data_IF_227982736565
#
_entry.id   IF_227982736565
#
_cell.length_a   1.000
_cell.length_b   1.000
_cell.length_c   1.000
_cell.angle_alpha   90.00
_cell.angle_beta   90.00
_cell.angle_gamma   90.00
#
_symmetry.space_group_name_H-M   'P 1'
#
loop_
_entity.id
_entity.type
_entity.pdbx_description
1 polymer ?
#
# COMPACT_ATOMS: atom_id res chain seq x y z
N UNK A 1 -24.73 11.56 -16.07
CA UNK A 1 -24.96 12.25 -15.49
C UNK A 1 -23.79 11.27 -13.65
N UNK A 2 -24.09 10.17 -13.28
CA UNK A 2 -23.58 9.55 -12.31
C UNK A 2 -22.27 9.30 -12.35
N UNK A 3 -21.46 9.32 -13.99
CA UNK A 3 -20.27 8.44 -14.45
C UNK A 3 -19.45 10.05 -14.15
N UNK A 4 -19.75 11.06 -14.74
CA UNK A 4 -18.67 13.02 -14.15
C UNK A 4 -18.84 12.99 -12.96
N UNK A 5 -20.00 12.44 -12.58
CA UNK A 5 -19.89 12.53 -10.84
C UNK A 5 -18.63 12.23 -10.06
N UNK A 6 -18.51 10.58 -10.45
CA UNK A 6 -17.23 9.68 -9.96
C UNK A 6 -16.24 10.58 -10.72
N UNK A 7 -16.12 10.58 -11.71
CA UNK A 7 -14.78 11.07 -12.37
C UNK A 7 -14.23 12.32 -11.28
N UNK A 8 -15.13 13.06 -11.20
CA UNK A 8 -15.26 14.75 -10.64
C UNK A 8 -14.56 14.31 -8.89
N UNK A 9 -14.77 13.26 -8.68
CA UNK A 9 -15.10 13.38 -6.89
C UNK A 9 -13.29 12.07 -7.46
N UNK A 10 -13.45 11.49 -7.85
CA UNK A 10 -11.74 10.84 -8.02
C UNK A 10 -11.20 11.89 -8.19
N UNK A 11 -11.19 12.98 -9.42
CA UNK A 11 -10.32 13.88 -9.39
C UNK A 11 -10.09 14.76 -7.97
N UNK A 12 -10.86 15.05 -7.55
CA UNK A 12 -10.87 16.01 -6.28
C UNK A 12 -10.04 14.88 -5.45
N UNK A 13 -10.34 14.42 -5.09
CA UNK A 13 -9.91 13.43 -3.70
C UNK A 13 -8.24 13.40 -4.42
N UNK A 14 -7.84 13.00 -5.52
CA UNK A 14 -6.41 13.06 -5.98
C UNK A 14 -5.81 14.53 -5.62
N UNK A 15 -6.61 15.40 -6.24
CA UNK A 15 -6.19 16.63 -5.80
C UNK A 15 -5.95 16.91 -4.52
N UNK A 16 -6.54 16.52 -3.25
CA UNK A 16 -6.70 16.72 -2.18
C UNK A 16 -5.47 16.27 -1.46
N UNK A 17 -4.78 14.81 -2.39
CA UNK A 17 -3.86 13.97 -1.67
C UNK A 17 -2.97 14.82 -2.16
N UNK A 18 -2.47 14.91 -3.69
CA UNK A 18 -1.17 15.84 -4.09
C UNK A 18 -1.08 17.08 -3.52
N UNK A 19 -2.33 17.89 -3.02
CA UNK A 19 -1.53 19.17 -2.09
C UNK A 19 -1.62 18.64 -0.51
N UNK A 20 -2.05 17.95 0.06
CA UNK A 20 -1.27 17.67 1.44
C UNK A 20 -0.01 16.84 1.43
N UNK A 21 0.60 15.98 -0.12
CA UNK A 21 1.67 15.58 0.35
C UNK A 21 2.66 16.62 -0.01
N UNK A 22 2.19 17.59 -0.78
CA UNK A 22 3.21 19.08 -1.19
C UNK A 22 3.57 19.76 -0.51
N UNK A 23 2.14 20.20 0.77
CA UNK A 23 2.26 20.71 2.27
C UNK A 23 3.18 20.20 3.07
N UNK A 24 3.13 18.73 3.53
CA UNK A 24 4.11 17.88 4.07
C UNK A 24 5.62 17.97 3.72
N UNK A 25 5.94 18.14 2.18
CA UNK A 25 7.30 18.23 1.80
C UNK A 25 7.88 20.06 1.79
N UNK A 26 6.70 20.63 1.81
CA UNK A 26 7.33 22.35 1.26
C UNK A 26 6.88 23.59 3.01
N UNK A 27 7.02 22.39 3.81
CA UNK A 27 6.31 23.21 5.15
C UNK A 27 7.39 24.72 5.44
N UNK A 28 8.55 24.57 5.07
CA UNK A 28 9.44 25.52 5.31
C UNK A 28 10.28 25.65 6.37
N UNK A 29 10.17 24.26 6.90
CA UNK A 29 10.75 23.71 8.25
C UNK A 29 11.99 23.09 8.21
N UNK A 30 12.44 22.25 7.24
CA UNK A 30 13.01 21.92 6.67
C UNK A 30 14.68 22.75 6.15
N UNK A 31 16.00 22.36 6.65
CA UNK A 31 17.15 22.34 6.52
C UNK A 31 17.69 22.22 4.99
N UNK A 32 18.32 23.20 3.89
CA UNK A 32 18.78 22.85 2.89
C UNK A 32 19.84 21.15 3.40
N UNK A 33 20.23 21.16 3.79
CA UNK A 33 21.11 19.49 4.64
C UNK A 33 19.90 18.77 4.61
N UNK A 34 18.72 18.90 5.03
CA UNK A 34 17.55 17.85 5.17
C UNK A 34 16.89 17.47 3.70
N UNK A 35 17.01 18.35 3.07
CA UNK A 35 16.28 18.87 1.67
C UNK A 35 17.76 17.82 1.19
N UNK A 36 18.65 17.98 0.84
CA UNK A 36 19.94 17.08 0.58
C UNK A 36 20.04 15.84 0.59
N UNK A 37 19.76 15.67 1.83
CA UNK A 37 19.45 14.15 2.64
C UNK A 37 18.19 13.03 2.05
N UNK A 38 17.09 14.26 1.89
CA UNK A 38 15.82 13.97 1.45
C UNK A 38 16.14 13.48 -0.29
N UNK A 39 16.50 14.67 -0.75
CA UNK A 39 16.97 13.73 -2.36
C UNK A 39 17.73 12.59 -2.68
N UNK A 40 18.69 12.32 -1.90
CA UNK A 40 19.68 11.26 -1.85
C UNK A 40 18.92 10.17 -1.44
N UNK A 41 17.97 9.76 -0.39
CA UNK A 41 17.21 8.75 -0.12
C UNK A 41 16.33 8.48 -1.11
N UNK A 42 15.92 9.71 -1.76
CA UNK A 42 14.53 9.22 -3.31
C UNK A 42 15.29 8.37 -4.08
N UNK A 43 16.40 8.97 -4.18
CA UNK A 43 17.22 8.30 -5.16
C UNK A 43 17.77 6.73 -5.14
N UNK A 44 18.00 6.68 -3.90
CA UNK A 44 17.98 5.44 -3.52
C UNK A 44 17.00 4.42 -3.78
N UNK A 45 15.56 5.04 -2.98
CA UNK A 45 14.45 4.52 -3.34
C UNK A 45 13.81 4.43 -4.68
N UNK A 46 14.46 5.10 -5.48
CA UNK A 46 14.15 4.88 -7.49
C UNK A 46 14.92 3.72 -7.50
N UNK A 47 15.90 3.13 -7.26
CA UNK A 47 16.24 1.57 -7.36
C UNK A 47 15.40 0.51 -7.23
N UNK A 48 14.40 0.86 -6.47
CA UNK A 48 12.88 -0.26 -6.53
C UNK A 48 11.80 0.08 -7.32
N UNK A 49 11.46 1.38 -7.25
CA UNK A 49 10.42 2.04 -7.41
C UNK A 49 10.69 1.97 -9.13
N UNK A 50 11.56 1.89 -9.89
CA UNK A 50 11.22 2.19 -11.47
C UNK A 50 11.75 0.97 -11.77
N UNK A 51 12.04 0.03 -11.32
CA UNK A 51 12.18 -1.36 -11.74
C UNK A 51 10.68 -2.47 -11.36
N UNK A 52 10.08 -1.27 -10.70
CA UNK A 52 8.64 -2.25 -10.00
C UNK A 52 7.27 -1.43 -10.81
N UNK A 53 7.50 -0.49 -11.14
CA UNK A 53 6.59 -0.10 -12.03
C UNK A 53 7.06 -0.21 -13.50
N UNK A 54 8.32 -0.18 -13.88
CA UNK A 54 8.55 -1.26 -15.20
C UNK A 54 7.82 -2.44 -15.51
N UNK A 55 8.22 -3.11 -14.70
CA UNK A 55 7.41 -4.71 -14.41
C UNK A 55 6.06 -4.71 -14.77
N UNK A 56 5.49 -3.49 -13.85
CA UNK A 56 4.23 -3.55 -13.19
C UNK A 56 3.22 -3.42 -14.99
N UNK A 57 3.57 -2.50 -15.66
CA UNK A 57 3.46 -2.00 -17.29
C UNK A 57 3.80 -3.50 -17.87
N UNK A 58 5.10 -3.85 -17.93
CA UNK A 58 5.36 -5.22 -18.68
C UNK A 58 4.07 -6.30 -18.39
N UNK A 59 3.71 -6.85 -17.03
CA UNK A 59 3.13 -7.69 -17.18
C UNK A 59 1.82 -7.06 -17.33
N UNK A 60 1.35 -5.71 -17.33
CA UNK A 60 0.01 -5.40 -17.58
C UNK A 60 -0.56 -5.04 -19.09
N UNK A 61 1.15 -5.62 -19.97
CA UNK A 61 1.33 -5.56 -21.47
C UNK A 61 0.60 -6.68 -21.86
N UNK A 62 1.53 -7.66 -20.91
CA UNK A 62 1.43 -8.97 -21.01
C UNK A 62 -0.28 -9.66 -21.15
N UNK A 63 -0.67 -9.37 -20.00
CA UNK A 63 -1.81 -9.50 -19.34
C UNK A 63 -3.28 -9.39 -20.20
N UNK A 64 -3.18 -8.08 -21.30
CA UNK A 64 -3.79 -7.17 -21.45
C UNK A 64 -5.10 -6.38 -20.91
N UNK A 65 -4.18 -5.69 -19.76
CA UNK A 65 -4.47 -4.82 -18.99
C UNK A 65 -4.55 -3.58 -19.63
N UNK A 66 -5.81 -2.83 -19.18
CA UNK A 66 -5.47 -1.57 -19.54
C UNK A 66 -4.49 -0.85 -18.63
N UNK A 67 -3.78 -0.10 -19.58
CA UNK A 67 -2.77 0.89 -19.22
C UNK A 67 -3.20 1.94 -18.53
N UNK A 68 -4.44 2.28 -18.88
CA UNK A 68 -5.42 3.49 -18.44
C UNK A 68 -6.00 3.11 -16.50
N UNK A 69 -6.01 1.84 -16.71
CA UNK A 69 -6.84 1.23 -15.67
C UNK A 69 -5.81 1.08 -14.45
N UNK A 70 -4.27 0.99 -15.24
CA UNK A 70 -3.26 0.41 -14.06
C UNK A 70 -2.66 1.88 -13.88
N UNK A 71 -2.61 2.96 -14.39
CA UNK A 71 -2.15 4.34 -14.25
C UNK A 71 -3.24 4.81 -13.36
N UNK A 72 -4.10 4.85 -12.98
CA UNK A 72 -5.10 5.48 -12.54
C UNK A 72 -5.20 4.66 -11.09
N UNK A 73 -4.85 3.15 -10.92
CA UNK A 73 -5.36 2.68 -9.54
C UNK A 73 -3.35 2.94 -8.96
N UNK A 74 -2.93 3.20 -9.79
CA UNK A 74 -0.95 3.70 -8.91
C UNK A 74 -1.44 4.79 -8.48
N UNK A 75 -1.76 5.57 -9.52
CA UNK A 75 -1.87 7.37 -9.00
C UNK A 75 -3.15 7.13 -8.20
N UNK A 76 -4.55 6.74 -7.55
CA UNK A 76 -4.88 6.72 -6.60
C UNK A 76 -4.83 5.99 -5.54
N UNK A 77 -3.54 5.25 -5.77
CA UNK A 77 -3.00 4.54 -4.55
C UNK A 77 -2.16 5.76 -3.82
N UNK A 78 -1.19 6.55 -4.89
CA UNK A 78 -0.44 7.44 -4.21
C UNK A 78 -1.46 8.19 -3.51
N UNK A 79 -2.36 8.83 -4.44
CA UNK A 79 -2.67 10.65 -3.72
C UNK A 79 -4.35 10.05 -3.40
N UNK A 80 -5.05 8.93 -3.36
CA UNK A 80 -5.79 8.52 -2.12
C UNK A 80 -5.80 8.38 -1.23
N UNK A 81 -5.27 6.85 -1.32
CA UNK A 81 -5.05 5.80 -0.31
C UNK A 81 -4.19 6.88 0.91
N UNK A 82 -2.81 7.23 0.32
CA UNK A 82 -1.95 8.29 1.24
C UNK A 82 -2.24 8.62 2.63
N UNK A 83 -2.97 10.21 1.87
CA UNK A 83 -3.00 10.50 2.82
C UNK A 83 -4.28 10.07 3.69
N UNK A 84 -5.18 9.81 3.02
CA UNK A 84 -6.67 8.83 3.98
C UNK A 84 -6.08 7.63 4.70
N UNK A 85 -4.81 6.72 4.66
CA UNK A 85 -4.28 6.45 5.36
C UNK A 85 -3.80 6.85 6.59
N UNK A 86 -3.05 7.82 6.39
CA UNK A 86 -2.11 8.80 6.83
C UNK A 86 -3.32 9.48 8.76
N UNK A 87 -4.45 9.84 8.08
CA UNK A 87 -5.36 10.65 8.72
C UNK A 87 -6.33 9.77 9.74
N UNK A 88 -6.37 8.09 8.99
CA UNK A 88 -7.64 7.67 9.94
C UNK A 88 -6.02 6.47 11.06
N UNK A 89 -5.13 6.15 10.55
CA UNK A 89 -4.38 5.82 11.41
C UNK A 89 -3.92 6.67 12.76
N UNK A 90 -3.52 7.89 12.69
CA UNK A 90 -3.15 8.96 13.69
C UNK A 90 -4.73 8.99 14.36
N UNK A 91 -5.79 9.28 13.62
CA UNK A 91 -6.85 9.25 14.70
C UNK A 91 -7.67 8.05 15.45
N UNK A 92 -7.25 7.06 14.55
CA UNK A 92 -7.09 5.54 15.30
C UNK A 92 -5.97 5.40 16.85
N UNK A 93 -4.52 5.48 16.24
CA UNK A 93 -3.83 5.74 17.10
C UNK A 93 -4.14 6.67 18.35
N UNK A 94 -4.32 7.30 18.25
CA UNK A 94 -4.99 8.74 19.33
C UNK A 94 -6.29 8.13 20.51
N UNK A 95 -6.94 7.79 19.43
CA UNK A 95 -8.30 6.84 20.53
C UNK A 95 -7.57 5.48 21.45
N UNK A 96 -7.08 4.73 20.38
CA UNK A 96 -6.76 3.83 21.61
C UNK A 96 -5.87 3.96 22.49
N UNK A 97 -4.76 5.15 22.21
CA UNK A 97 -3.68 5.64 23.44
C UNK A 97 -4.58 6.52 24.58
N UNK A 98 -5.65 7.22 24.24
CA UNK A 98 -6.76 7.22 25.04
C UNK A 98 -7.72 6.77 25.55
N UNK A 99 -7.79 6.02 24.93
CA UNK A 99 -8.63 4.28 25.72
C UNK A 99 -8.26 3.98 26.21
N UNK A 100 -6.81 3.24 25.91
CA UNK A 100 -6.23 2.37 26.91
C UNK A 100 -4.64 3.03 26.93
N UNK A 101 -4.10 3.64 28.10
CA UNK A 101 -2.70 4.66 27.89
C UNK A 101 -1.44 3.78 28.63
N UNK A 102 -1.79 2.72 29.27
CA UNK A 102 -0.88 2.06 30.08
C UNK A 102 -1.20 0.43 29.44
N UNK A 103 -1.74 0.12 28.02
CA UNK A 103 -1.89 -1.21 27.98
C UNK A 103 -0.62 -1.70 26.47
N UNK A 104 0.48 -2.27 27.50
CA UNK A 104 1.88 -2.77 27.12
C UNK A 104 1.33 -3.52 25.65
N UNK A 105 0.10 -4.51 25.86
CA UNK A 105 0.03 -5.16 24.41
C UNK A 105 -0.32 -4.57 22.85
N UNK A 106 -1.36 -3.57 23.82
CA UNK A 106 -1.54 -2.41 22.49
C UNK A 106 -0.16 -1.88 22.04
N UNK A 107 0.48 -1.20 22.88
CA UNK A 107 1.25 -0.29 22.46
C UNK A 107 2.63 -1.24 21.30
N UNK A 108 2.63 -2.82 22.08
CA UNK A 108 3.68 -3.72 21.17
C UNK A 108 2.88 -3.88 19.75
N UNK A 109 1.66 -4.15 19.80
CA UNK A 109 0.64 -4.90 18.42
C UNK A 109 0.12 -3.83 18.06
N UNK A 110 -0.02 -2.80 18.35
CA UNK A 110 -0.92 -1.26 17.58
C UNK A 110 -1.13 -0.96 16.39
N UNK A 111 0.47 -1.38 15.38
CA UNK A 111 0.39 -1.04 14.23
C UNK A 111 0.18 -2.31 13.17
N UNK A 112 0.57 -3.10 14.25
CA UNK A 112 0.55 -4.78 13.53
C UNK A 112 -1.29 -5.37 13.36
N UNK A 113 -2.01 -4.18 14.09
CA UNK A 113 -3.79 -4.63 13.90
C UNK A 113 -3.76 -3.73 12.99
N UNK A 114 -3.85 -2.02 13.71
CA UNK A 114 -4.78 -1.18 12.74
C UNK A 114 -4.14 -1.29 11.44
N UNK A 115 -3.10 -0.77 11.23
CA UNK A 115 -2.52 -0.70 9.58
C UNK A 115 -3.08 -1.62 8.63
N UNK A 116 -3.22 -3.33 8.37
CA UNK A 116 -4.07 -3.72 8.11
C UNK A 116 -5.70 -3.08 7.98
N UNK A 117 -6.12 -3.32 9.44
CA UNK A 117 -7.43 -2.90 9.10
C UNK A 117 -7.89 -1.40 8.54
N UNK A 118 -7.03 -0.57 8.78
CA UNK A 118 -7.44 1.04 7.93
C UNK A 118 -6.74 0.37 6.51
N UNK A 119 -5.81 0.47 6.12
CA UNK A 119 -4.70 1.02 4.93
C UNK A 119 -6.07 -0.18 3.87
N UNK A 120 -6.02 -1.33 3.85
CA UNK A 120 -6.19 -1.84 2.88
C UNK A 120 -7.79 -1.69 2.32
N UNK A 121 -8.07 -1.38 3.04
CA UNK A 121 -9.77 -1.15 2.84
C UNK A 121 -9.75 0.69 1.78
N UNK A 122 -8.64 1.62 2.31
CA UNK A 122 -8.68 2.64 1.93
C UNK A 122 -7.37 2.62 0.40
N UNK A 123 -6.84 1.26 0.31
CA UNK A 123 -6.23 1.00 -0.28
C UNK A 123 -7.12 0.23 -1.63
N UNK A 124 -7.87 -0.63 -1.46
CA UNK A 124 -9.22 -0.66 -2.47
C UNK A 124 -10.38 0.48 -3.09
N UNK A 125 -10.31 1.71 -1.74
CA UNK A 125 -11.12 2.49 -2.60
C UNK A 125 -10.93 3.07 -3.78
N UNK A 126 -9.85 3.89 -4.09
CA UNK A 126 -9.60 4.31 -5.39
C UNK A 126 -9.97 3.04 -6.75
N UNK A 127 -9.79 1.60 -6.27
CA UNK A 127 -9.72 0.78 -6.93
C UNK A 127 -11.25 0.48 -7.39
N UNK A 128 -11.92 0.56 -6.60
CA UNK A 128 -13.73 0.68 -6.90
C UNK A 128 -13.85 1.81 -7.60
N UNK A 129 -13.74 3.35 -7.67
CA UNK A 129 -13.99 3.76 -8.68
C UNK A 129 -12.99 3.88 -10.07
N UNK A 130 -12.17 3.31 -10.33
CA UNK A 130 -11.16 2.93 -11.72
C UNK A 130 -12.03 1.99 -11.62
N UNK A 131 -12.92 0.59 -11.45
CA UNK A 131 -13.07 -0.77 -11.53
C UNK A 131 -14.86 -0.07 -12.27
N UNK A 132 -15.35 1.26 -11.56
CA UNK A 132 -16.74 1.97 -11.67
C UNK A 132 -16.14 2.11 -13.32
N UNK A 133 -15.50 2.62 -13.31
CA UNK A 133 -15.18 3.75 -14.79
C UNK A 133 -14.96 3.14 -15.74
N UNK A 134 -13.61 1.96 -15.89
CA UNK A 134 -13.31 0.87 -16.72
C UNK A 134 -13.43 0.13 -16.07
N UNK A 135 -14.60 -0.99 -16.63
CA UNK A 135 -14.80 -2.41 -16.25
C UNK A 135 -13.89 -3.46 -17.18
N UNK A 136 -13.44 -4.08 -15.84
CA UNK A 136 -12.85 -5.02 -16.15
C UNK A 136 -13.01 -6.25 -15.38
N UNK A 137 -12.78 -7.75 -16.56
CA UNK A 137 -13.39 -8.76 -16.08
C UNK A 137 -12.31 -9.78 -15.77
N UNK A 138 -10.98 -9.94 -16.46
CA UNK A 138 -10.02 -10.42 -16.40
C UNK A 138 -9.54 -10.50 -14.63
N UNK A 139 -9.50 -11.78 -14.19
CA UNK A 139 -9.11 -11.81 -12.80
C UNK A 139 -7.92 -11.25 -12.58
N UNK A 140 -6.80 -11.26 -13.73
CA UNK A 140 -5.30 -11.29 -13.80
C UNK A 140 -5.28 -9.69 -13.96
N UNK A 141 -6.36 -9.18 -14.33
CA UNK A 141 -6.42 -7.54 -14.65
C UNK A 141 -6.57 -6.65 -13.11
N UNK A 142 -7.59 -7.51 -12.70
CA UNK A 142 -8.37 -6.90 -11.26
C UNK A 142 -7.00 -6.92 -9.83
N UNK A 143 -6.36 -8.44 -10.14
CA UNK A 143 -5.12 -8.75 -9.57
C UNK A 143 -4.20 -7.75 -9.49
N UNK A 144 -3.89 -7.17 -10.86
CA UNK A 144 -2.58 -6.03 -11.03
C UNK A 144 -3.19 -5.02 -10.76
N UNK A 145 -4.25 -4.58 -10.40
CA UNK A 145 -4.78 -3.32 -10.41
C UNK A 145 -4.78 -2.95 -9.06
N UNK A 146 -4.77 -3.88 -8.00
CA UNK A 146 -4.50 -3.93 -6.94
C UNK A 146 -3.41 -3.78 -6.92
N UNK A 147 -2.31 -5.23 -7.32
CA UNK A 147 -0.84 -4.45 -7.22
C UNK A 147 -0.12 -2.62 -7.27
N UNK A 148 -1.14 -2.52 -8.52
CA UNK A 148 -0.82 -1.35 -8.86
C UNK A 148 -1.01 0.26 -7.79
N UNK A 149 -2.34 -0.14 -7.26
CA UNK A 149 -3.02 0.76 -6.12
C UNK A 149 -1.54 0.38 -4.86
N UNK A 150 -1.58 -0.64 -4.45
CA UNK A 150 -0.57 -0.67 -3.10
C UNK A 150 1.12 -0.40 -3.67
N UNK A 151 1.45 -0.69 -4.60
CA UNK A 151 2.68 -0.36 -5.37
C UNK A 151 2.59 1.59 -4.65
N UNK A 152 1.85 2.14 -5.90
CA UNK A 152 1.15 3.65 -5.27
C UNK A 152 1.08 3.92 -3.96
N UNK A 153 0.91 3.58 -3.28
CA UNK A 153 0.78 3.65 -1.59
C UNK A 153 2.18 3.38 -1.14
N UNK A 154 3.13 1.99 -1.31
CA UNK A 154 3.62 2.21 -0.78
C UNK A 154 5.07 3.51 -1.13
N UNK A 155 5.38 3.63 -2.70
CA UNK A 155 5.65 4.82 -2.74
C UNK A 155 5.46 6.07 -2.11
N UNK A 156 4.68 6.69 -1.76
CA UNK A 156 4.29 7.82 -0.93
C UNK A 156 4.50 7.69 0.56
N UNK A 157 4.25 6.21 1.37
CA UNK A 157 4.57 6.03 2.46
C UNK A 157 5.97 5.76 2.60
N UNK A 158 6.78 5.48 2.02
CA UNK A 158 8.31 5.24 1.62
C UNK A 158 8.77 6.60 1.45
N UNK A 159 8.10 7.61 1.12
CA UNK A 159 8.49 9.18 0.73
C UNK A 159 8.18 9.64 1.89
N UNK A 160 7.24 9.11 2.77
CA UNK A 160 6.74 9.68 4.14
C UNK A 160 7.80 9.21 5.27
N UNK A 161 8.05 8.03 5.38
CA UNK A 161 9.28 7.61 6.12
C UNK A 161 11.08 8.30 6.07
N UNK A 162 10.97 8.36 4.77
CA UNK A 162 12.45 9.26 4.53
C UNK A 162 12.09 10.90 5.30
N UNK A 163 11.15 11.49 5.11
CA UNK A 163 10.76 12.88 5.74
C UNK A 163 10.98 12.39 7.00
N UNK A 164 9.98 11.45 7.72
CA UNK A 164 10.20 11.24 8.96
C UNK A 164 11.57 11.25 9.89
N UNK A 165 12.06 10.20 8.65
CA UNK A 165 13.95 9.80 9.57
C UNK A 165 14.73 10.85 9.15
N UNK A 166 14.90 12.20 9.08
CA UNK A 166 15.71 13.07 8.18
C UNK A 166 16.20 13.97 9.75
N UNK A 167 15.28 14.10 10.83
CA UNK A 167 16.05 14.52 12.29
C UNK A 167 17.35 13.89 12.56
N UNK A 168 17.30 12.47 12.39
CA UNK A 168 18.49 11.22 12.87
C UNK A 168 19.43 11.69 12.25
N UNK A 169 19.48 12.53 10.68
CA UNK A 169 20.62 12.72 10.55
C UNK A 169 20.78 11.25 8.97
N UNK A 170 21.75 12.09 8.27
CA UNK A 170 22.05 11.27 6.72
C UNK A 170 21.91 9.50 7.00
N UNK A 171 23.08 9.11 7.92
CA UNK A 171 23.32 7.61 8.30
C UNK A 171 22.53 7.22 8.40
N UNK A 172 21.21 7.72 9.63
CA UNK A 172 20.38 6.73 9.95
C UNK A 172 19.05 6.81 9.05
N UNK A 173 18.83 7.95 8.14
CA UNK A 173 17.48 8.22 6.90
C UNK A 173 18.83 6.83 5.77
N UNK A 174 19.62 7.26 5.21
CA UNK A 174 20.29 6.00 4.68
C UNK A 174 20.23 4.38 4.65
N UNK A 175 20.14 3.98 6.26
CA UNK A 175 20.27 2.47 6.43
C UNK A 175 18.31 2.30 6.75
N UNK A 176 17.51 3.09 7.09
CA UNK A 176 16.13 2.91 6.67
C UNK A 176 15.41 2.89 5.87
N UNK A 177 16.05 3.87 4.51
CA UNK A 177 15.49 3.59 3.06
C UNK A 177 15.89 1.99 2.85
N UNK A 178 17.16 1.79 3.08
CA UNK A 178 18.36 0.74 2.27
C UNK A 178 17.28 -0.61 3.19
N UNK A 179 16.56 -0.24 4.16
CA UNK A 179 15.66 -1.65 4.60
C UNK A 179 14.48 -1.94 4.12
N UNK A 180 14.02 -0.67 3.68
CA UNK A 180 12.68 -0.38 2.89
C UNK A 180 12.48 -0.79 1.13
N UNK A 181 14.03 -0.69 0.86
CA UNK A 181 14.27 -1.39 -0.34
C UNK A 181 14.18 -2.65 -0.32
N UNK A 182 14.98 -3.41 0.59
CA UNK A 182 15.50 -4.42 0.62
C UNK A 182 13.83 -5.47 0.86
N UNK A 183 12.88 -4.81 1.76
CA UNK A 183 11.71 -5.12 2.43
C UNK A 183 10.52 -4.73 1.23
N UNK A 184 10.53 -4.19 0.05
CA UNK A 184 9.72 -3.63 -1.05
C UNK A 184 9.26 -5.08 -1.88
N UNK A 185 10.02 -6.13 -2.22
CA UNK A 185 9.48 -7.13 -2.50
C UNK A 185 8.16 -7.74 -2.22
N UNK A 186 7.80 -7.13 -0.56
CA UNK A 186 6.81 -8.42 0.31
C UNK A 186 6.25 -7.44 1.13
N UNK A 187 5.72 -6.22 0.14
CA UNK A 187 4.91 -5.17 1.02
C UNK A 187 3.46 -5.02 0.62
N UNK A 188 3.19 -3.92 0.29
CA UNK A 188 1.76 -3.17 0.13
C UNK A 188 1.36 -3.26 -1.21
N UNK A 189 2.17 -3.75 -1.84
CA UNK A 189 1.72 -4.23 -3.67
C UNK A 189 1.38 -5.37 -3.26
N UNK A 190 1.60 -6.43 -2.64
CA UNK A 190 1.28 -7.96 -2.30
C UNK A 190 0.20 -7.89 -1.60
N UNK A 191 -0.05 -7.41 -0.49
CA UNK A 191 -1.50 -7.20 0.38
C UNK A 191 -2.61 -6.54 -0.17
N UNK A 192 -2.47 -5.43 -0.58
CA UNK A 192 -3.42 -5.07 -1.78
C UNK A 192 -3.78 -6.18 -3.04
N UNK A 193 -2.73 -6.55 -3.38
CA UNK A 193 -3.01 -7.39 -4.35
C UNK A 193 -4.10 -8.40 -4.22
N UNK A 194 -3.68 -9.45 -3.07
CA UNK A 194 -4.44 -10.13 -2.92
C UNK A 194 -5.68 -9.43 -2.12
N UNK A 195 -5.91 -8.73 -1.25
CA UNK A 195 -7.06 -8.06 -1.05
C UNK A 195 -8.09 -7.62 -2.21
N UNK A 196 -7.65 -7.04 -3.33
CA UNK A 196 -8.51 -7.03 -4.24
C UNK A 196 -9.10 -8.39 -4.96
N UNK A 197 -8.20 -9.27 -5.15
CA UNK A 197 -9.10 -10.66 -5.81
C UNK A 197 -9.82 -11.43 -4.54
N UNK A 198 -9.11 -11.45 -3.41
CA UNK A 198 -10.65 -11.96 -2.32
C UNK A 198 -11.63 -10.79 -2.58
N UNK A 199 -11.78 -9.56 -2.70
CA UNK A 199 -13.23 -9.12 -2.91
C UNK A 199 -13.65 -9.33 -4.04
N UNK A 200 -12.92 -9.12 -5.00
CA UNK A 200 -13.57 -9.67 -6.55
C UNK A 200 -14.44 -10.94 -6.40
N UNK A 201 -13.59 -11.92 -6.08
CA UNK A 201 -14.17 -13.25 -5.92
C UNK A 201 -15.16 -13.54 -4.54
N UNK A 202 -15.40 -12.62 -3.85
CA UNK A 202 -16.55 -12.01 -3.41
C UNK A 202 -17.60 -11.51 -3.63
N UNK A 203 -17.66 -10.38 -4.35
CA UNK A 203 -18.46 -10.00 -5.52
C UNK A 203 -18.81 -11.23 -6.60
N UNK A 204 -18.12 -11.76 -7.69
CA UNK A 204 -18.67 -13.13 -8.01
C UNK A 204 -19.35 -13.87 -7.21
N UNK A 205 -19.10 -14.07 -6.48
CA UNK A 205 -20.05 -15.17 -5.17
C UNK A 205 -21.36 -14.24 -4.80
N UNK A 206 -21.24 -13.64 -4.40
CA UNK A 206 -22.32 -12.15 -4.54
C UNK A 206 -23.24 -12.04 -5.97
N UNK A 207 -22.59 -11.95 -7.41
CA UNK A 207 -23.42 -12.43 -8.43
C UNK A 207 -23.96 -14.14 -9.14
N UNK A 208 -23.82 -14.55 -7.89
CA UNK A 208 -24.05 -16.20 -8.45
C UNK A 208 -23.16 -17.43 -8.37
N UNK A 209 -21.86 -16.75 -7.91
CA UNK A 209 -21.08 -17.91 -8.34
C UNK A 209 -20.64 -18.39 -6.64
N UNK A 210 -21.31 -19.27 -6.26
CA UNK A 210 -21.23 -19.14 -4.73
C UNK A 210 -19.86 -20.12 -4.02
N UNK A 211 -19.41 -20.93 -5.26
CA UNK A 211 -17.99 -21.94 -5.02
C UNK A 211 -16.74 -20.43 -4.72
N UNK A 212 -16.94 -19.46 -5.20
CA UNK A 212 -16.05 -18.62 -5.13
C UNK A 212 -16.22 -17.93 -3.46
N UNK A 213 -16.56 -18.40 -2.36
CA UNK A 213 -16.61 -17.22 -1.16
C UNK A 213 -15.30 -17.92 -0.62
N UNK A 214 -15.35 -18.94 -0.55
CA UNK A 214 -14.13 -19.89 0.46
C UNK A 214 -12.77 -19.19 -0.01
N UNK A 215 -12.26 -19.58 -1.52
CA UNK A 215 -10.98 -18.38 -2.20
C UNK A 215 -10.90 -17.16 -1.91
N UNK A 216 -12.78 -16.29 -2.05
CA UNK A 216 -12.43 -15.09 -1.52
C UNK A 216 -11.95 -14.52 -0.33
N UNK A 217 -12.46 -15.11 1.04
CA UNK A 217 -12.50 -15.06 2.55
C UNK A 217 -10.84 -15.38 2.26
N UNK A 218 -10.08 -16.68 1.57
CA UNK A 218 -8.79 -17.30 1.91
C UNK A 218 -7.84 -16.05 1.50
N UNK A 219 -7.92 -15.47 0.35
CA UNK A 219 -7.24 -14.19 -0.50
C UNK A 219 -7.25 -13.05 0.79
N UNK A 220 -8.52 -12.96 1.03
CA UNK A 220 -8.58 -11.51 2.34
C UNK A 220 -7.93 -12.20 3.59
N UNK A 221 -8.11 -13.03 3.92
CA UNK A 221 -7.45 -13.59 5.19
C UNK A 221 -5.42 -13.74 5.30
N UNK A 222 -5.35 -13.73 3.81
CA UNK A 222 -3.99 -13.81 3.27
C UNK A 222 -3.32 -12.56 3.65
N UNK A 223 -4.29 -11.15 2.77
CA UNK A 223 -3.98 -10.25 2.77
C UNK A 223 -3.64 -9.69 4.48
N UNK A 224 -4.66 -9.30 4.56
CA UNK A 224 -4.51 -9.29 6.19
C UNK A 224 -3.49 -9.71 7.02
N UNK A 225 -3.38 -11.17 6.88
CA UNK A 225 -2.34 -12.23 7.65
C UNK A 225 -1.29 -11.54 7.52
N UNK A 226 -1.10 -11.30 6.38
CA UNK A 226 0.37 -11.01 5.52
C UNK A 226 0.47 -9.30 6.09
N UNK A 227 0.22 -8.78 6.13
CA UNK A 227 0.27 -7.32 6.12
C UNK A 227 0.32 -6.92 7.79
N UNK A 228 -0.53 -7.87 8.79
CA UNK A 228 -0.04 -8.33 10.32
C UNK A 228 1.11 -8.69 9.87
N UNK A 229 1.38 -9.37 10.26
CA UNK A 229 2.73 -10.49 10.07
C UNK A 229 4.33 -9.48 10.13
N UNK A 230 3.57 -8.38 8.44
CA UNK A 230 5.18 -7.55 8.23
C UNK A 230 5.11 -5.95 9.14
N UNK A 231 3.79 -6.01 9.94
CA UNK A 231 3.82 -4.78 10.65
C UNK A 231 4.45 -5.89 11.90
N UNK A 232 4.40 -6.45 12.10
CA UNK A 232 4.37 -7.46 14.15
C UNK A 232 5.95 -7.15 14.60
N UNK A 233 6.00 -7.25 15.67
CA UNK A 233 6.78 -7.33 16.41
C UNK A 233 8.02 -8.63 16.45
N UNK A 234 7.47 -9.73 15.76
CA UNK A 234 7.70 -10.84 15.20
C UNK A 234 8.94 -10.63 14.28
N UNK A 235 8.62 -9.73 13.61
CA UNK A 235 9.27 -9.34 12.60
C UNK A 235 11.00 -8.93 13.23
N UNK A 236 10.81 -8.38 14.37
CA UNK A 236 12.11 -7.69 14.73
C UNK A 236 12.38 -8.34 16.14
N UNK A 237 11.95 -9.84 16.17
CA UNK A 237 12.94 -11.11 16.83
C UNK A 237 14.44 -11.22 16.41
N UNK A 238 15.00 -10.88 17.03
CA UNK A 238 17.17 -10.57 16.80
C UNK A 238 17.06 -12.38 16.49
N UNK A 239 16.55 -12.78 15.53
CA UNK A 239 17.01 -13.97 14.55
C UNK A 239 18.13 -13.53 13.32
N UNK A 240 19.02 -14.17 13.72
CA UNK A 240 19.69 -14.43 12.14
C UNK A 240 19.25 -13.82 10.62
N UNK A 241 18.20 -14.17 10.90
CA UNK A 241 16.96 -14.41 9.51
C UNK A 241 15.93 -14.01 9.60
N UNK A 242 15.30 -13.24 9.79
CA UNK A 242 13.64 -12.18 9.85
C UNK A 242 13.04 -12.88 9.05
N UNK A 243 12.47 -14.12 9.46
CA UNK A 243 11.47 -15.35 8.64
C UNK A 243 10.18 -14.94 8.58
N UNK A 244 9.89 -13.93 8.65
CA UNK A 244 8.28 -13.24 8.20
C UNK A 244 8.24 -12.72 6.82
N UNK A 245 9.59 -11.74 6.66
CA UNK A 245 9.48 -11.13 5.42
C UNK A 245 10.03 -12.45 3.99
N UNK A 246 11.23 -13.82 4.42
CA UNK A 246 10.36 -14.85 3.11
C UNK A 246 9.44 -15.28 3.14
N UNK A 247 8.30 -15.51 4.40
CA UNK A 247 7.12 -15.77 4.13
C UNK A 247 6.57 -15.35 3.57
N UNK A 248 6.03 -13.81 3.67
CA UNK A 248 5.35 -12.33 3.17
C UNK A 248 5.63 -13.18 1.86
N UNK A 249 6.93 -13.04 1.20
CA UNK A 249 7.70 -13.22 -0.35
C UNK A 249 7.12 -14.36 -0.91
N UNK A 250 7.49 -15.85 -0.25
CA UNK A 250 6.46 -17.02 -0.71
C UNK A 250 5.21 -17.27 -1.07
N UNK A 251 4.41 -16.45 -0.04
CA UNK A 251 3.01 -16.56 -0.03
C UNK A 251 2.90 -15.24 -1.93
N UNK A 252 3.48 -14.68 -2.15
CA UNK A 252 3.33 -13.56 -2.77
C UNK A 252 3.68 -14.20 -4.31
N UNK A 253 4.92 -14.48 -3.91
CA UNK A 253 5.12 -15.58 -5.25
C UNK A 253 4.06 -16.65 -5.82
N UNK A 254 3.86 -17.15 -4.69
CA UNK A 254 2.91 -18.21 -5.03
C UNK A 254 1.72 -17.74 -5.37
N UNK A 255 0.93 -16.79 -4.76
CA UNK A 255 -0.57 -15.98 -5.23
C UNK A 255 -0.07 -15.61 -6.76
N UNK A 256 1.26 -15.16 -7.44
CA UNK A 256 1.38 -14.56 -8.81
C UNK A 256 1.20 -16.14 -9.66
N UNK A 257 1.60 -17.34 -8.85
CA UNK A 257 2.05 -18.52 -9.80
C UNK A 257 0.59 -19.52 -10.26
N UNK A 258 -0.95 -18.83 -8.84
CA UNK A 258 -1.62 -19.29 -9.42
C UNK A 258 -2.84 -18.49 -10.03
N UNK A 259 -2.55 -16.91 -9.93
CA UNK A 259 -3.01 -15.97 -11.06
C UNK A 259 -2.94 -15.94 -11.91
#
# INVERSE_FOLDING_TARGET
MKKNIIVFVFILLMCIGLQYETLYYIDGSMSGTEYGVMGLSILVALFYMVPAIYCLYRIGKRWETSKKALTLSLLGGLFISGWLSSFANTYIHNLLTDLFPDSSFLNALENAIVAPLVEEPLKLLPLAFVLYLIPVKKLKSVFLMGIASGLGFQIIEDISYIRTDLSEGLAYTLSRILERVTSAIASHWTFSGLAILGIYLLYRAYRGQKAMIKPGFSYLGLAFGTHFLFNSPIVELETEVPLAFPLVAAITLYSFYKA
#
